data_IF_141040402176
#
_entry.id   IF_141040402176
#
_cell.length_a   1.000
_cell.length_b   1.000
_cell.length_c   1.000
_cell.angle_alpha   90.00
_cell.angle_beta   90.00
_cell.angle_gamma   90.00
#
_symmetry.space_group_name_H-M   'P 1'
#
loop_
_entity.id
_entity.type
_entity.pdbx_description
1 polymer ?
#
# COMPACT_ATOMS: atom_id res chain seq x y z
N UNK A 1 -4.31 9.86 -22.40
CA UNK A 1 -5.12 8.97 -23.16
C UNK A 1 -6.25 8.76 -23.49
N UNK A 2 -6.92 10.09 -23.00
CA UNK A 2 -8.46 10.46 -23.55
C UNK A 2 -8.75 11.86 -24.19
N UNK A 3 -7.81 12.89 -24.61
CA UNK A 3 -7.84 13.56 -25.58
C UNK A 3 -7.73 13.03 -26.76
N UNK A 4 -7.08 12.11 -27.32
CA UNK A 4 -7.03 11.73 -28.97
C UNK A 4 -8.77 11.45 -29.33
N UNK A 5 -9.60 11.39 -28.46
CA UNK A 5 -11.74 11.17 -28.33
C UNK A 5 -11.68 12.29 -28.33
N UNK A 6 -11.19 13.41 -27.86
CA UNK A 6 -11.94 14.80 -27.87
C UNK A 6 -12.48 15.23 -26.67
N UNK A 7 -12.06 14.25 -25.73
CA UNK A 7 -12.53 14.77 -24.21
C UNK A 7 -11.50 15.62 -23.83
N UNK A 8 -11.84 16.38 -22.70
CA UNK A 8 -11.23 17.47 -21.80
C UNK A 8 -12.05 17.37 -20.57
N UNK A 9 -11.32 16.20 -19.94
CA UNK A 9 -11.94 15.87 -18.70
C UNK A 9 -10.41 16.20 -17.73
N UNK A 10 -11.02 16.97 -16.51
CA UNK A 10 -9.43 17.21 -15.77
C UNK A 10 -8.82 16.16 -14.80
N UNK A 11 -8.26 15.41 -15.26
CA UNK A 11 -7.54 14.10 -15.21
C UNK A 11 -6.10 14.73 -13.77
N UNK A 12 -6.24 14.01 -12.57
CA UNK A 12 -5.32 14.15 -11.02
C UNK A 12 -3.97 12.77 -11.15
N UNK A 13 -2.95 13.17 -11.21
CA UNK A 13 -1.91 12.05 -10.76
C UNK A 13 -2.06 11.76 -9.22
N UNK A 14 -2.75 10.17 -9.16
CA UNK A 14 -2.65 9.86 -7.79
C UNK A 14 -1.49 8.71 -7.88
N UNK A 15 -0.21 8.82 -6.84
CA UNK A 15 0.67 8.19 -6.82
C UNK A 15 0.66 7.41 -5.16
N UNK A 16 0.57 5.88 -5.38
CA UNK A 16 0.31 4.91 -4.03
C UNK A 16 1.92 4.06 -3.88
N UNK A 17 2.29 3.63 -2.97
CA UNK A 17 3.84 2.44 -3.39
C UNK A 17 3.39 1.25 -2.18
N UNK A 18 4.08 0.75 -2.39
CA UNK A 18 4.00 -0.81 -2.20
C UNK A 18 5.15 -1.45 -1.58
N UNK A 19 5.42 -2.23 -1.40
CA UNK A 19 6.52 -3.10 -0.47
C UNK A 19 6.47 -4.39 -0.70
N UNK A 20 7.19 -5.61 -0.98
CA UNK A 20 7.23 -6.89 -0.88
C UNK A 20 8.55 -7.27 0.37
N UNK A 21 7.89 -8.05 1.24
CA UNK A 21 8.71 -8.57 2.40
C UNK A 21 8.81 -10.24 2.53
N UNK A 22 10.19 -10.55 2.79
CA UNK A 22 10.19 -12.67 2.94
C UNK A 22 9.13 -12.53 4.27
N UNK A 23 8.66 -14.12 4.02
CA UNK A 23 8.01 -14.53 4.74
C UNK A 23 8.70 -15.31 5.98
N UNK A 24 8.37 -15.20 7.12
CA UNK A 24 9.34 -15.47 8.51
C UNK A 24 7.71 -16.21 9.16
N UNK A 25 8.17 -17.10 9.98
CA UNK A 25 7.31 -17.58 10.92
C UNK A 25 6.56 -16.51 12.19
N UNK A 26 7.03 -15.12 12.05
CA UNK A 26 6.53 -13.98 12.42
C UNK A 26 5.69 -12.94 11.71
N UNK A 27 5.87 -13.17 10.44
CA UNK A 27 4.87 -12.20 9.77
C UNK A 27 4.09 -12.75 8.87
N UNK A 28 4.05 -14.48 9.24
CA UNK A 28 2.87 -15.30 8.03
C UNK A 28 1.52 -15.38 8.12
N UNK A 29 0.57 -14.64 6.68
CA UNK A 29 -0.70 -14.61 6.68
C UNK A 29 -0.88 -15.15 5.09
N UNK A 30 -2.26 -16.15 5.77
CA UNK A 30 -2.75 -16.44 4.62
C UNK A 30 -3.80 -15.93 3.99
N UNK A 31 -4.33 -14.69 4.24
CA UNK A 31 -5.24 -13.92 3.73
C UNK A 31 -5.10 -12.94 3.62
N UNK A 32 -5.44 -12.11 2.61
CA UNK A 32 -5.48 -10.55 2.32
C UNK A 32 -6.29 -9.44 3.44
N UNK A 33 -5.40 -9.00 4.23
CA UNK A 33 -6.02 -7.91 5.44
C UNK A 33 -6.47 -6.60 4.69
N UNK A 34 -7.39 -5.76 5.33
CA UNK A 34 -7.73 -4.27 5.01
C UNK A 34 -7.74 -3.95 6.28
N UNK A 35 -6.92 -2.73 6.30
CA UNK A 35 -7.15 -1.89 7.61
C UNK A 35 -7.78 -0.91 7.35
N UNK A 36 -9.16 -0.44 6.91
CA UNK A 36 -10.27 0.37 7.03
C UNK A 36 -10.13 1.95 7.28
N UNK A 37 -9.71 1.26 8.68
CA UNK A 37 -9.00 2.82 9.84
C UNK A 37 -8.04 3.62 9.46
N UNK A 38 -7.00 2.77 8.55
CA UNK A 38 -5.06 3.23 9.20
C UNK A 38 -5.22 2.88 6.90
N UNK A 39 -6.07 2.70 6.27
CA UNK A 39 -6.39 2.81 4.61
C UNK A 39 -5.16 1.90 3.26
N UNK A 40 -4.67 0.63 4.62
CA UNK A 40 -3.71 -0.14 4.12
C UNK A 40 -4.24 -1.54 3.84
N UNK A 41 -3.66 -2.46 2.39
CA UNK A 41 -3.74 -3.55 2.39
C UNK A 41 -2.55 -4.29 2.56
N UNK A 42 -2.55 -5.58 3.03
CA UNK A 42 -1.57 -6.27 3.35
C UNK A 42 -1.80 -7.70 2.72
N UNK A 43 -0.90 -8.70 2.03
CA UNK A 43 -1.49 -9.74 1.23
C UNK A 43 -0.63 -10.45 1.22
N UNK A 44 -0.76 -12.06 1.32
CA UNK A 44 0.31 -13.34 0.75
C UNK A 44 0.26 -12.97 -1.06
N UNK A 45 1.92 -12.99 -1.60
CA UNK A 45 2.04 -12.85 -2.88
C UNK A 45 3.33 -13.81 -3.17
N UNK A 46 3.68 -14.06 -4.38
CA UNK A 46 4.95 -14.90 -4.88
C UNK A 46 6.09 -14.54 -4.32
N UNK A 47 5.93 -13.08 -3.85
CA UNK A 47 6.90 -13.04 -3.43
C UNK A 47 7.53 -12.76 -1.78
N UNK A 48 6.65 -13.25 -1.69
CA UNK A 48 6.19 -12.71 0.05
C UNK A 48 4.66 -12.14 0.66
N UNK A 49 5.16 -11.05 1.45
CA UNK A 49 4.26 -10.44 1.87
C UNK A 49 4.04 -8.94 1.11
N UNK A 50 2.72 -8.49 0.40
CA UNK A 50 3.25 -7.17 0.08
C UNK A 50 2.01 -6.25 0.67
N UNK A 51 2.50 -5.10 0.83
CA UNK A 51 1.95 -4.45 1.72
C UNK A 51 1.72 -3.33 0.67
N UNK A 52 0.04 -2.23 0.67
CA UNK A 52 -0.01 -1.29 -0.11
C UNK A 52 -0.03 -0.09 0.77
N UNK A 53 0.01 1.42 0.54
CA UNK A 53 -0.43 2.65 1.09
C UNK A 53 -1.52 2.87 0.28
N UNK A 54 -1.74 4.16 0.64
CA UNK A 54 -2.77 4.88 0.30
C UNK A 54 -1.94 5.92 -1.19
N UNK A 55 -2.97 6.35 -1.43
CA UNK A 55 -2.51 7.32 -2.56
C UNK A 55 -2.39 8.95 -2.18
N UNK A 56 -1.25 9.34 -2.44
CA UNK A 56 -1.11 10.83 -2.61
C UNK A 56 -1.57 11.16 -4.08
N UNK A 57 -2.37 12.59 -4.16
CA UNK A 57 -2.67 13.62 -5.22
C UNK A 57 -1.11 14.44 -5.55
N UNK A 58 -0.69 14.00 -6.73
CA UNK A 58 0.30 14.86 -6.65
C UNK A 58 0.55 15.18 -8.26
N UNK A 59 2.01 16.03 -8.21
CA UNK A 59 2.58 16.38 -10.18
C UNK A 59 2.90 14.97 -10.36
N UNK A 60 2.88 14.77 -11.60
CA UNK A 60 3.91 13.74 -12.34
C UNK A 60 5.41 13.66 -11.78
N UNK A 61 5.95 14.74 -11.76
CA UNK A 61 7.64 14.76 -11.49
C UNK A 61 7.96 15.24 -10.33
N UNK A 62 7.13 15.05 -9.04
CA UNK A 62 6.98 15.30 -7.43
C UNK A 62 7.79 14.51 -7.24
N UNK A 63 9.18 14.82 -6.26
CA UNK A 63 10.03 13.82 -5.86
C UNK A 63 9.10 12.87 -5.10
N UNK A 64 10.19 11.74 -4.64
CA UNK A 64 9.26 10.74 -4.25
C UNK A 64 9.41 10.84 -2.60
N UNK A 65 7.95 10.66 -1.93
CA UNK A 65 7.37 10.68 -0.73
C UNK A 65 7.25 9.61 -0.03
N UNK A 66 7.97 9.08 0.67
CA UNK A 66 7.80 7.71 1.61
C UNK A 66 7.21 7.81 3.07
N UNK A 67 6.87 9.08 3.30
CA UNK A 67 5.47 9.16 4.30
C UNK A 67 4.91 8.19 4.90
N UNK A 68 3.93 7.80 4.02
CA UNK A 68 2.83 6.93 4.18
C UNK A 68 3.42 5.78 4.22
N UNK A 69 4.68 5.21 3.21
CA UNK A 69 4.90 3.40 3.60
C UNK A 69 5.52 3.46 4.77
N UNK A 70 6.02 4.49 5.28
CA UNK A 70 6.87 4.80 6.36
C UNK A 70 5.83 4.10 7.55
N UNK A 71 5.11 5.16 7.55
CA UNK A 71 3.53 4.83 9.19
C UNK A 71 3.07 3.79 8.85
N UNK A 72 2.80 3.30 7.68
CA UNK A 72 1.91 1.87 7.06
C UNK A 72 2.67 0.75 7.79
N UNK A 73 4.08 1.04 7.76
CA UNK A 73 5.22 -0.14 8.07
C UNK A 73 5.27 -0.36 9.47
N UNK A 74 5.06 0.80 10.26
CA UNK A 74 5.14 0.66 11.80
C UNK A 74 3.19 0.24 12.27
N UNK A 75 2.47 0.37 11.16
CA UNK A 75 1.28 -0.19 11.65
C UNK A 75 0.89 -1.49 11.27
N UNK A 76 1.13 -1.87 10.25
CA UNK A 76 1.51 -3.03 9.89
C UNK A 76 2.31 -4.23 10.87
N UNK A 77 3.20 -3.64 11.39
CA UNK A 77 3.94 -4.78 12.21
C UNK A 77 3.53 -4.91 13.47
N UNK A 78 2.41 -3.78 13.90
CA UNK A 78 1.49 -4.28 15.44
C UNK A 78 0.43 -4.59 14.84
N UNK A 79 -0.12 -4.64 13.56
CA UNK A 79 -1.08 -5.93 13.57
C UNK A 79 -1.10 -6.95 13.50
N UNK A 80 0.45 -7.59 12.48
CA UNK A 80 1.56 -8.97 12.75
C UNK A 80 1.63 -9.35 14.16
N UNK A 81 2.21 -8.57 15.28
CA UNK A 81 2.38 -8.90 16.72
C UNK A 81 0.97 -9.10 16.90
N UNK A 82 -0.21 -8.42 17.43
CA UNK A 82 -1.46 -8.48 18.13
C UNK A 82 -2.04 -9.56 17.69
N UNK A 83 -1.96 -10.52 16.49
CA UNK A 83 -2.54 -12.09 16.16
C UNK A 83 -1.90 -12.75 16.78
N UNK A 84 -0.74 -12.62 17.54
CA UNK A 84 0.01 -14.26 18.40
C UNK A 84 -0.88 -14.05 19.74
N UNK A 85 -1.77 -13.20 19.83
CA UNK A 85 -2.38 -13.67 21.37
C UNK A 85 -3.97 -13.80 21.28
N UNK A 86 -4.78 -14.40 20.45
CA UNK A 86 -5.83 -15.14 19.82
C UNK A 86 -5.89 -16.60 19.82
#
# INVERSE_FOLDING_TARGET
MIRPLGYNLPLFPMRGYHQHFKVTEKNTINHSMFDMDKGFVMGPMQQGIRITTGAEMTTMNAPKNFGQLKTVLKLAKKNLATRRCS
#
